data_IF_328163575082
#
_entry.id   IF_328163575082
#
_cell.length_a   1.000
_cell.length_b   1.000
_cell.length_c   1.000
_cell.angle_alpha   90.00
_cell.angle_beta   90.00
_cell.angle_gamma   90.00
#
_symmetry.space_group_name_H-M   'P 1'
#
loop_
_entity.id
_entity.type
_entity.pdbx_description
1 polymer ?
#
# COMPACT_ATOMS: atom_id res chain seq x y z
N UNK A 1 -2.28 19.37 2.70
CA UNK A 1 -1.80 18.40 3.38
C UNK A 1 -2.17 16.75 2.96
N UNK A 2 -1.10 16.08 2.02
CA UNK A 2 -1.57 14.92 1.13
C UNK A 2 -1.73 14.06 2.71
N UNK A 3 -3.04 13.06 2.35
CA UNK A 3 -3.01 11.86 2.86
C UNK A 3 -3.08 10.48 1.65
N UNK A 4 -1.74 10.09 2.03
CA UNK A 4 -1.96 8.46 1.04
C UNK A 4 -3.22 7.60 1.04
N UNK A 5 -3.50 6.83 0.37
CA UNK A 5 -4.29 5.46 1.06
C UNK A 5 -3.42 4.43 -0.17
N UNK A 6 -3.38 3.16 0.86
CA UNK A 6 -3.03 1.96 0.12
C UNK A 6 -4.18 1.12 -0.42
N UNK A 7 -3.83 0.71 -1.79
CA UNK A 7 -5.17 -0.25 -2.37
C UNK A 7 -4.48 -1.18 -2.66
N UNK A 8 -4.82 -2.32 -2.52
CA UNK A 8 -4.48 -4.02 -2.92
C UNK A 8 -5.75 -4.50 -4.06
N UNK A 9 -5.16 -4.40 -5.24
CA UNK A 9 -5.61 -4.74 -6.64
C UNK A 9 -5.87 -6.12 -6.37
N UNK A 10 -6.98 -6.83 -6.58
CA UNK A 10 -6.81 -8.06 -6.53
C UNK A 10 -8.02 -9.12 -7.78
N UNK A 11 -7.77 -9.58 -8.78
CA UNK A 11 -8.79 -10.03 -9.64
C UNK A 11 -9.70 -8.76 -9.95
N UNK A 12 -9.14 -8.12 -10.78
CA UNK A 12 -9.81 -6.77 -11.07
C UNK A 12 -10.36 -6.03 -10.18
N UNK A 13 -10.57 -5.99 -8.56
CA UNK A 13 -11.21 -5.31 -7.63
C UNK A 13 -10.24 -4.46 -6.92
N UNK A 14 -10.73 -3.43 -5.98
CA UNK A 14 -9.42 -3.20 -5.25
C UNK A 14 -10.12 -2.99 -3.76
N UNK A 15 -9.18 -3.34 -2.86
CA UNK A 15 -9.35 -3.00 -1.68
C UNK A 15 -8.49 -2.62 -0.93
N UNK A 16 -9.01 -1.70 -0.06
CA UNK A 16 -8.69 -0.46 0.92
C UNK A 16 -8.10 -0.65 1.56
N UNK A 17 -6.52 -0.90 1.83
CA UNK A 17 -6.19 -1.46 2.92
C UNK A 17 -5.67 -0.63 4.14
N UNK A 18 -4.85 0.37 3.82
CA UNK A 18 -5.04 1.88 4.57
C UNK A 18 -5.17 3.12 4.56
N UNK A 19 -5.13 3.98 5.56
CA UNK A 19 -4.83 5.35 5.19
C UNK A 19 -4.17 5.71 6.13
N UNK A 20 -4.02 7.44 5.12
CA UNK A 20 -3.37 8.08 6.14
C UNK A 20 -1.81 7.44 6.18
N UNK A 21 -1.27 6.94 5.14
CA UNK A 21 0.04 6.42 5.04
C UNK A 21 0.99 7.51 5.16
N UNK A 22 1.95 7.39 6.22
CA UNK A 22 3.13 8.24 6.08
C UNK A 22 4.30 7.57 5.97
N UNK A 23 4.70 6.50 5.43
CA UNK A 23 5.69 5.93 4.85
C UNK A 23 5.76 4.70 4.44
N UNK A 24 6.68 3.91 3.24
CA UNK A 24 6.04 3.17 2.60
C UNK A 24 7.37 2.57 2.57
N UNK A 25 8.07 1.33 2.96
CA UNK A 25 9.42 1.19 2.77
C UNK A 25 8.85 -0.81 1.79
N UNK A 26 10.25 -0.82 1.04
CA UNK A 26 10.02 -1.82 0.19
C UNK A 26 11.13 -2.50 1.07
N UNK A 27 10.56 -4.03 1.42
CA UNK A 27 11.62 -4.92 2.16
C UNK A 27 11.38 -6.11 1.57
N UNK A 28 12.25 -7.37 1.77
CA UNK A 28 12.41 -8.26 0.59
C UNK A 28 11.52 -9.42 0.31
N UNK A 29 10.13 -9.17 1.14
CA UNK A 29 9.46 -10.17 1.10
C UNK A 29 7.92 -9.62 0.81
N UNK A 30 7.88 -8.62 0.74
CA UNK A 30 6.59 -7.34 0.72
C UNK A 30 7.32 -6.00 0.93
N UNK A 31 6.18 -5.09 1.57
CA UNK A 31 6.26 -3.40 1.95
C UNK A 31 6.08 -3.72 3.52
N UNK A 32 6.24 -2.37 4.29
CA UNK A 32 6.40 -2.40 5.51
C UNK A 32 5.45 -0.57 5.52
N UNK A 33 4.40 -0.57 5.60
CA UNK A 33 3.67 0.43 5.83
C UNK A 33 3.37 1.12 7.18
N UNK A 34 4.05 2.21 7.25
CA UNK A 34 3.53 3.25 8.56
C UNK A 34 2.47 4.03 8.64
N UNK A 35 1.35 4.59 8.88
CA UNK A 35 0.41 5.09 9.07
C UNK A 35 0.55 6.43 10.37
N UNK A 36 -0.51 7.28 10.56
CA UNK A 36 -0.14 7.87 11.47
C UNK A 36 -1.57 7.66 12.26
N UNK A 37 -1.91 6.82 12.47
CA UNK A 37 -3.17 6.04 14.23
C UNK A 37 -3.13 4.88 14.03
N UNK A 38 -1.93 3.86 13.00
CA UNK A 38 -1.78 2.71 13.54
C UNK A 38 -0.76 1.89 13.70
N UNK A 39 0.16 3.00 13.52
CA UNK A 39 1.39 2.40 13.31
C UNK A 39 2.11 1.73 12.40
N UNK A 40 3.06 0.99 12.57
CA UNK A 40 3.46 -0.08 11.46
C UNK A 40 2.69 -1.32 10.65
N UNK A 41 2.84 -0.88 9.76
CA UNK A 41 2.03 -2.60 9.14
C UNK A 41 3.13 -3.29 7.74
N UNK A 42 3.33 -5.04 8.24
CA UNK A 42 3.85 -5.32 6.89
C UNK A 42 2.93 -6.20 6.41
N UNK A 43 3.54 -5.97 5.22
CA UNK A 43 2.31 -7.12 4.03
C UNK A 43 2.97 -7.50 3.56
N UNK A 44 3.02 -9.25 3.62
CA UNK A 44 4.13 -9.78 2.74
C UNK A 44 3.25 -10.63 1.56
N UNK A 45 4.19 -10.70 0.43
CA UNK A 45 3.81 -11.75 -0.78
C UNK A 45 3.03 -10.52 -1.51
N UNK A 46 3.38 -8.95 -1.53
CA UNK A 46 2.72 -8.03 -2.27
C UNK A 46 3.95 -7.41 -3.11
N UNK A 47 3.48 -6.60 -4.23
CA UNK A 47 4.24 -5.82 -4.71
C UNK A 47 3.23 -4.41 -5.54
N UNK A 48 4.45 -3.25 -5.50
CA UNK A 48 3.77 -2.38 -5.48
C UNK A 48 3.68 -2.09 -6.99
N UNK A 49 2.23 -2.06 -7.63
CA UNK A 49 1.89 -2.00 -8.81
C UNK A 49 1.71 -0.42 -9.42
N UNK A 50 1.89 -0.12 -8.89
CA UNK A 50 1.64 1.71 -9.29
C UNK A 50 1.14 2.74 -7.89
N UNK A 51 1.78 4.21 -8.59
CA UNK A 51 1.64 5.19 -7.44
C UNK A 51 0.68 5.83 -8.22
N UNK A 52 -0.05 6.49 -7.79
CA UNK A 52 -1.18 7.84 -8.24
C UNK A 52 -0.65 8.95 -7.49
N UNK A 53 0.28 9.86 -7.88
CA UNK A 53 0.88 10.95 -7.10
C UNK A 53 -0.78 12.04 -6.88
N UNK A 54 -1.71 12.54 -8.07
CA UNK A 54 -2.43 13.15 -7.91
C UNK A 54 -3.58 13.10 -7.28
N UNK A 55 -4.02 11.68 -6.97
CA UNK A 55 -4.97 11.21 -6.28
C UNK A 55 -4.63 10.76 -4.85
N UNK A 56 -3.20 10.63 -4.48
CA UNK A 56 -2.66 10.22 -3.30
C UNK A 56 -3.17 8.84 -2.78
N UNK A 57 -2.62 7.46 -3.89
CA UNK A 57 -3.00 6.42 -3.79
C UNK A 57 -2.10 5.61 -4.09
N UNK A 58 -1.38 4.75 -3.36
CA UNK A 58 -0.50 3.44 -3.97
C UNK A 58 -1.30 2.23 -4.10
N UNK A 59 -1.16 1.49 -4.99
CA UNK A 59 -1.55 0.36 -6.23
C UNK A 59 -0.81 -0.72 -5.81
N UNK A 60 -1.52 -1.81 -4.53
CA UNK A 60 -0.57 -3.00 -4.80
C UNK A 60 -0.94 -4.18 -5.31
N UNK A 61 -0.44 -4.94 -5.50
CA UNK A 61 -0.93 -6.35 -6.13
C UNK A 61 -0.29 -7.32 -5.77
N UNK A 62 -0.51 -8.86 -5.49
CA UNK A 62 -0.07 -9.70 -4.80
C UNK A 62 1.30 -10.68 -5.84
N UNK A 63 2.28 -10.28 -5.17
CA UNK A 63 3.42 -10.71 -6.33
C UNK A 63 3.81 -12.28 -6.72
N UNK A 64 3.01 -13.17 -5.44
CA UNK A 64 3.21 -14.34 -6.10
C UNK A 64 1.32 -14.96 -6.13
N UNK A 65 1.08 -14.52 -7.08
CA UNK A 65 -0.40 -14.69 -7.28
C UNK A 65 -0.84 -15.70 -8.49
#
# INVERSE_FOLDING_TARGET
MCQTSVVLEKKGEEELLLENETSLEVIENGLKIATLFEGTKEFLGVAIRRIDFSGGKVFLHQANG
#
